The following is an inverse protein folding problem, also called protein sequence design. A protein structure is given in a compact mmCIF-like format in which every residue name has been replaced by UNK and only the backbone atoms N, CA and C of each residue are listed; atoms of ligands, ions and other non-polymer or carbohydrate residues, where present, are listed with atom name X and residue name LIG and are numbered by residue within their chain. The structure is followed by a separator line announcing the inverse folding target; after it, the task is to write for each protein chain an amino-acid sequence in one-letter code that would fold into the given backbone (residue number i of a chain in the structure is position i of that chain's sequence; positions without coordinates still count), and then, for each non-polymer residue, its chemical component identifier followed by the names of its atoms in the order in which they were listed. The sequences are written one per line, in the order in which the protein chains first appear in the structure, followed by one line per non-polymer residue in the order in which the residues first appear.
data_IF_580457150854
#
_entry.id   IF_580457150854
#
_cell.length_a   1.000
_cell.length_b   1.000
_cell.length_c   1.000
_cell.angle_alpha   90.00
_cell.angle_beta   90.00
_cell.angle_gamma   90.00
#
_symmetry.space_group_name_H-M   'P 1'
#
loop_
_entity.id
_entity.type
_entity.pdbx_description
1 polymer ?
#
# COMPACT_ATOMS: atom_id res chain seq x y z
N UNK A 1 21.91 38.17 51.00
CA UNK A 1 22.32 37.34 49.81
C UNK A 1 21.93 38.17 48.70
N UNK A 2 23.16 38.60 47.84
CA UNK A 2 23.21 39.92 46.88
C UNK A 2 21.97 39.71 46.19
N UNK A 3 21.54 40.90 45.65
CA UNK A 3 19.60 40.72 44.70
C UNK A 3 20.20 40.16 43.31
N UNK A 4 21.03 40.55 42.87
CA UNK A 4 21.77 40.24 41.31
C UNK A 4 22.10 38.59 41.36
N UNK A 5 22.61 37.95 42.80
CA UNK A 5 22.71 36.40 42.29
C UNK A 5 21.17 35.94 42.38
N UNK A 6 20.35 36.57 42.48
CA UNK A 6 18.34 35.94 42.37
C UNK A 6 18.22 36.30 41.50
N UNK A 7 18.33 37.79 40.86
CA UNK A 7 17.89 37.66 39.60
C UNK A 7 18.99 37.12 38.65
N UNK A 8 20.28 36.38 38.24
CA UNK A 8 21.00 35.79 37.65
C UNK A 8 20.41 34.49 37.14
N UNK A 9 20.19 33.82 38.92
CA UNK A 9 19.61 32.86 39.08
C UNK A 9 17.90 32.45 38.37
N UNK A 10 17.52 33.49 38.70
CA UNK A 10 16.06 33.45 37.95
C UNK A 10 16.06 33.66 36.48
N UNK A 11 17.13 34.37 36.05
CA UNK A 11 17.08 34.40 34.19
C UNK A 11 17.51 33.14 34.14
N UNK A 12 18.65 32.53 34.78
CA UNK A 12 19.26 31.32 33.81
C UNK A 12 18.08 29.74 34.06
N UNK A 13 17.12 30.38 35.60
CA UNK A 13 16.18 28.98 35.47
C UNK A 13 14.92 29.32 34.05
N UNK A 14 14.79 30.65 33.67
CA UNK A 14 14.15 31.24 32.72
C UNK A 14 14.38 30.79 31.56
N UNK A 15 15.57 30.78 31.11
CA UNK A 15 16.45 30.84 29.62
C UNK A 15 16.33 29.12 29.73
N UNK A 16 16.32 28.12 30.59
CA UNK A 16 16.13 26.80 30.16
C UNK A 16 15.02 26.31 30.37
N UNK A 17 13.77 26.78 31.20
CA UNK A 17 12.21 26.80 30.73
C UNK A 17 12.15 27.34 29.63
N UNK A 18 12.61 28.22 28.88
CA UNK A 18 12.24 28.63 27.14
C UNK A 18 13.17 27.37 26.54
N UNK A 19 14.04 27.14 26.54
CA UNK A 19 14.70 26.15 25.95
C UNK A 19 13.64 24.26 25.91
N UNK A 20 13.22 24.11 27.16
CA UNK A 20 12.68 23.00 27.50
C UNK A 20 11.25 22.90 26.88
N UNK A 21 10.83 23.99 26.79
CA UNK A 21 9.51 24.34 26.71
C UNK A 21 9.41 23.93 25.13
N UNK A 22 10.18 24.80 24.49
CA UNK A 22 10.39 24.79 22.66
C UNK A 22 10.72 23.46 22.49
N UNK A 23 11.83 22.53 23.13
CA UNK A 23 11.58 20.91 22.57
C UNK A 23 10.41 20.22 22.98
N UNK A 24 9.57 20.58 23.76
CA UNK A 24 8.30 20.23 24.22
C UNK A 24 7.22 20.47 23.09
N UNK A 25 7.41 21.50 22.34
CA UNK A 25 6.60 22.13 21.39
C UNK A 25 7.13 21.42 19.99
N UNK A 26 8.04 21.43 19.90
CA UNK A 26 8.78 20.94 18.64
C UNK A 26 8.46 19.13 18.44
N UNK A 27 8.58 18.69 19.53
CA UNK A 27 8.36 16.94 19.47
C UNK A 27 6.93 17.12 19.84
N UNK A 28 5.39 18.15 20.21
CA UNK A 28 4.14 17.48 20.03
C UNK A 28 3.77 18.11 18.99
N UNK A 29 4.30 19.13 18.44
CA UNK A 29 4.18 18.88 16.74
C UNK A 29 4.08 17.97 15.68
N UNK A 30 5.63 16.95 16.09
CA UNK A 30 6.70 16.34 15.04
C UNK A 30 5.90 15.05 15.32
N UNK A 31 5.59 14.68 16.59
CA UNK A 31 5.37 13.28 16.83
C UNK A 31 4.04 12.90 15.96
N UNK A 32 2.98 13.96 15.63
CA UNK A 32 1.43 12.93 15.16
C UNK A 32 1.92 12.85 13.41
N UNK A 33 2.49 13.82 12.81
CA UNK A 33 3.39 13.37 11.22
C UNK A 33 3.80 12.07 10.78
N UNK A 34 4.98 11.69 11.97
CA UNK A 34 5.77 10.44 11.52
C UNK A 34 4.20 8.98 11.57
N UNK A 35 3.78 8.88 12.55
CA UNK A 35 2.73 8.05 12.20
C UNK A 35 1.81 8.11 10.65
N UNK A 36 1.06 9.11 10.55
CA UNK A 36 0.25 9.49 8.91
C UNK A 36 1.04 9.01 8.11
N UNK A 37 2.29 9.41 7.84
CA UNK A 37 3.52 9.14 6.72
C UNK A 37 3.51 7.53 6.81
N UNK A 38 4.32 6.69 7.68
CA UNK A 38 3.86 5.62 7.30
C UNK A 38 2.45 4.41 7.05
N UNK A 39 1.43 5.51 7.79
CA UNK A 39 0.21 4.82 7.41
C UNK A 39 -0.36 4.77 5.76
N UNK A 40 0.19 6.60 5.23
CA UNK A 40 0.26 6.39 3.64
C UNK A 40 1.12 6.08 2.60
N UNK A 41 2.11 5.54 2.94
CA UNK A 41 3.29 4.68 2.33
C UNK A 41 2.46 3.36 2.58
N UNK A 42 2.49 2.84 3.84
CA UNK A 42 1.87 1.21 3.63
C UNK A 42 0.06 1.25 2.47
N UNK A 43 -0.22 2.44 2.82
CA UNK A 43 -1.38 2.20 2.19
C UNK A 43 -1.03 2.79 0.34
N UNK A 44 -0.44 3.41 0.06
CA UNK A 44 0.33 3.39 -1.37
C UNK A 44 0.85 2.18 -1.78
N UNK A 45 1.52 1.03 -1.00
CA UNK A 45 2.26 -0.05 -1.56
C UNK A 45 1.36 -0.80 -1.52
N UNK A 46 0.33 -0.93 -0.92
CA UNK A 46 -0.85 -2.01 -1.20
C UNK A 46 -2.05 -1.50 -1.96
N UNK A 47 -2.10 -0.09 -2.66
CA UNK A 47 -2.91 0.27 -3.94
C UNK A 47 -1.31 -0.01 -5.24
N UNK A 48 -0.49 0.23 -5.09
CA UNK A 48 -0.04 -0.02 -6.40
C UNK A 48 0.50 -1.70 -6.49
N UNK A 49 0.57 -3.01 -5.15
CA UNK A 49 0.38 -3.91 -5.39
C UNK A 49 -1.17 -4.57 -6.69
N UNK A 50 -2.03 -3.87 -5.56
CA UNK A 50 -3.21 -4.40 -6.60
C UNK A 50 -3.10 -4.00 -7.77
N UNK A 51 -3.00 -2.78 -7.93
CA UNK A 51 -2.55 -1.74 -9.22
C UNK A 51 -2.00 -3.05 -10.10
N UNK A 52 -0.86 -3.76 -9.49
CA UNK A 52 0.28 -4.50 -10.52
C UNK A 52 -0.72 -6.11 -10.86
N UNK A 53 -1.20 -6.24 -9.91
CA UNK A 53 -2.25 -7.52 -9.55
C UNK A 53 -3.14 -7.53 -10.64
N UNK A 54 -3.88 -6.20 -10.85
CA UNK A 54 -4.74 -5.43 -11.66
C UNK A 54 -4.08 -5.96 -13.28
N UNK A 55 -2.97 -5.02 -13.42
CA UNK A 55 -2.63 -5.19 -14.58
C UNK A 55 -2.30 -6.82 -15.19
N UNK A 56 -1.77 -7.43 -14.48
CA UNK A 56 -1.64 -9.04 -14.18
C UNK A 56 -2.86 -9.63 -14.96
N UNK A 57 -3.55 -9.75 -14.18
CA UNK A 57 -5.09 -9.73 -14.77
C UNK A 57 -5.54 -9.44 -15.97
N UNK A 58 -5.57 -8.49 -16.18
CA UNK A 58 -5.72 -7.78 -17.70
C UNK A 58 -5.21 -8.34 -19.09
N UNK A 59 -3.47 -8.64 -18.83
CA UNK A 59 -2.69 -8.95 -19.38
C UNK A 59 -3.10 -10.63 -19.69
N UNK A 60 -3.56 -11.29 -18.97
CA UNK A 60 -3.88 -12.50 -18.87
C UNK A 60 -5.20 -12.67 -19.65
N UNK A 61 -6.08 -11.64 -19.45
CA UNK A 61 -7.42 -11.54 -20.13
C UNK A 61 -7.01 -11.67 -21.41
N UNK A 62 -6.43 -10.76 -22.23
CA UNK A 62 -6.28 -10.43 -23.22
C UNK A 62 -5.47 -11.36 -23.84
N UNK A 63 -4.53 -12.30 -23.58
CA UNK A 63 -4.33 -13.35 -24.26
C UNK A 63 -5.07 -15.00 -24.06
N UNK A 64 -5.45 -15.01 -22.77
CA UNK A 64 -6.50 -16.35 -22.73
C UNK A 64 -8.05 -16.36 -23.50
N UNK A 65 -8.74 -14.69 -23.62
CA UNK A 65 -10.18 -14.30 -23.68
C UNK A 65 -10.78 -15.00 -22.60
N UNK A 66 -10.12 -15.10 -21.30
CA UNK A 66 -11.07 -14.82 -20.12
C UNK A 66 -10.03 -14.77 -18.77
N UNK A 67 -10.54 -14.24 -17.74
CA UNK A 67 -10.07 -14.20 -16.52
C UNK A 67 -8.79 -15.27 -16.00
N UNK A 68 -8.50 -15.73 -15.12
CA UNK A 68 -8.14 -16.75 -14.33
C UNK A 68 -8.93 -17.07 -12.60
N UNK A 69 -9.00 -18.43 -12.91
CA UNK A 69 -10.25 -19.08 -11.53
C UNK A 69 -9.94 -18.58 -10.74
N UNK A 70 -8.81 -18.37 -10.16
CA UNK A 70 -7.97 -18.18 -9.00
C UNK A 70 -6.43 -17.36 -8.91
N UNK A 71 -6.38 -16.71 -7.99
CA UNK A 71 -5.14 -16.00 -7.95
C UNK A 71 -3.86 -16.99 -8.04
N UNK A 72 -3.62 -17.72 -7.71
CA UNK A 72 -2.79 -19.40 -7.57
C UNK A 72 -2.96 -19.69 -9.18
N UNK A 73 -3.53 -19.51 -9.85
CA UNK A 73 -3.79 -19.40 -11.75
C UNK A 73 -2.76 -18.64 -12.26
N UNK A 74 -2.99 -17.40 -11.65
CA UNK A 74 -2.38 -15.87 -11.92
C UNK A 74 -1.29 -16.13 -11.75
N UNK A 75 -0.77 -16.62 -10.81
CA UNK A 75 0.64 -16.66 -10.15
C UNK A 75 1.50 -18.09 -11.06
N UNK A 76 0.58 -18.93 -11.20
CA UNK A 76 1.61 -19.99 -11.77
C UNK A 76 2.21 -19.57 -13.74
N UNK A 77 0.67 -18.67 -14.14
CA UNK A 77 0.82 -18.12 -15.71
C UNK A 77 1.98 -17.03 -15.65
N UNK A 78 2.10 -16.06 -14.58
CA UNK A 78 3.19 -15.05 -14.25
C UNK A 78 4.40 -16.01 -13.97
N UNK A 79 4.63 -16.97 -13.33
CA UNK A 79 6.13 -17.60 -13.13
C UNK A 79 6.45 -18.48 -14.55
N UNK A 80 5.50 -18.76 -15.87
CA UNK A 80 5.25 -19.83 -16.56
C UNK A 80 5.51 -18.90 -17.94
N UNK A 81 5.06 -17.72 -18.06
CA UNK A 81 5.14 -17.22 -19.33
C UNK A 81 6.38 -16.07 -19.29
N UNK A 82 7.03 -16.09 -20.31
CA UNK A 82 8.48 -15.68 -20.52
C UNK A 82 7.88 -13.42 -20.57
N UNK A 83 7.46 -13.66 -21.06
CA UNK A 83 6.53 -11.92 -21.41
C UNK A 83 5.61 -11.77 -20.08
N UNK A 84 5.02 -12.51 -19.21
CA UNK A 84 5.19 -12.05 -17.86
C UNK A 84 5.85 -11.70 -16.87
N UNK A 85 7.51 -12.27 -17.37
CA UNK A 85 8.65 -12.85 -16.10
C UNK A 85 9.25 -11.08 -16.59
N UNK A 86 9.14 -10.57 -18.11
CA UNK A 86 9.88 -9.56 -18.83
C UNK A 86 8.77 -8.61 -18.05
N UNK A 87 7.80 -8.82 -17.92
CA UNK A 87 7.07 -7.68 -17.51
C UNK A 87 6.91 -7.54 -15.86
N UNK A 88 7.19 -8.39 -15.45
CA UNK A 88 6.84 -8.87 -14.00
C UNK A 88 8.66 -7.96 -13.57
N UNK A 89 9.94 -7.89 -14.28
CA UNK A 89 11.26 -7.41 -13.86
C UNK A 89 10.83 -5.75 -13.76
N UNK A 90 10.19 -5.12 -15.00
CA UNK A 90 9.58 -3.76 -15.37
C UNK A 90 8.59 -3.07 -14.07
N UNK A 91 6.88 -4.24 -14.21
CA UNK A 91 6.33 -3.37 -12.94
C UNK A 91 6.24 -3.48 -11.90
N UNK A 92 7.02 -4.38 -11.36
CA UNK A 92 7.94 -4.57 -10.03
C UNK A 92 9.13 -4.70 -9.25
N UNK A 93 9.79 -3.53 -10.19
CA UNK A 93 10.88 -3.06 -10.14
C UNK A 93 10.88 -1.79 -8.96
N UNK A 94 9.53 -1.34 -8.44
CA UNK A 94 9.62 -0.77 -7.19
C UNK A 94 9.93 -0.59 -5.75
N UNK A 95 10.90 -0.54 -5.52
CA UNK A 95 11.65 -0.03 -4.67
C UNK A 95 11.99 -1.02 -3.53
N UNK A 96 13.20 -1.05 -3.30
CA UNK A 96 14.66 -2.22 -3.05
C UNK A 96 13.85 -1.97 -1.13
N UNK A 97 14.49 -3.28 -0.65
CA UNK A 97 14.93 -4.51 -0.98
C UNK A 97 13.51 -5.16 -1.23
N UNK A 98 13.51 -6.29 -2.21
CA UNK A 98 13.46 -7.31 -2.43
C UNK A 98 13.47 -8.48 -3.58
N UNK A 99 14.01 -9.58 -3.46
CA UNK A 99 14.08 -10.39 -5.28
C UNK A 99 12.35 -10.33 -5.57
N UNK A 100 12.20 -10.55 -6.72
CA UNK A 100 11.25 -10.48 -7.19
C UNK A 100 10.13 -11.63 -6.90
N UNK A 101 9.36 -11.49 -5.96
CA UNK A 101 8.82 -13.17 -5.81
C UNK A 101 7.58 -12.87 -6.01
N UNK A 102 7.12 -13.91 -6.78
CA UNK A 102 5.46 -13.51 -7.83
C UNK A 102 4.18 -14.12 -6.41
N UNK A 103 4.86 -15.14 -5.85
CA UNK A 103 3.95 -15.47 -4.48
C UNK A 103 3.48 -14.48 -3.74
N UNK A 104 4.55 -13.33 -3.68
CA UNK A 104 4.18 -12.06 -2.22
C UNK A 104 3.13 -11.02 -3.06
N UNK A 105 2.83 -11.31 -4.16
CA UNK A 105 1.59 -10.54 -5.12
C UNK A 105 0.65 -10.42 -4.50
N UNK A 106 0.25 -11.90 -3.89
CA UNK A 106 -1.53 -12.06 -3.92
C UNK A 106 -1.46 -11.82 -1.72
N UNK A 107 -0.35 -11.05 -1.52
CA UNK A 107 -0.25 -10.73 -0.24
C UNK A 107 -0.33 -9.51 0.28
N UNK A 108 -1.33 -8.73 1.15
CA UNK A 108 -0.92 -7.33 1.21
C UNK A 108 -0.21 -6.75 1.99
N UNK A 109 1.08 -5.86 1.39
CA UNK A 109 2.58 -5.35 2.64
C UNK A 109 1.82 -5.07 3.86
N UNK A 110 0.57 -4.74 4.16
CA UNK A 110 0.29 -4.21 5.36
C UNK A 110 -0.12 -5.30 6.68
N UNK A 111 1.06 -5.39 7.77
CA UNK A 111 0.48 -6.41 8.64
C UNK A 111 -0.86 -6.44 9.30
N UNK A 112 -1.39 -7.92 8.78
CA UNK A 112 -0.35 -8.69 9.27
C UNK A 112 -0.35 -9.44 8.09
N UNK A 113 -0.22 -8.81 6.94
CA UNK A 113 0.27 -9.93 5.43
C UNK A 113 -1.02 -10.79 4.59
N UNK A 114 -2.38 -10.56 5.08
CA UNK A 114 -3.88 -11.10 4.71
C UNK A 114 -3.51 -11.00 3.03
N UNK A 115 -3.63 -12.17 2.68
CA UNK A 115 -4.45 -12.46 1.23
C UNK A 115 -5.31 -11.84 0.94
N UNK A 116 -4.85 -11.34 -0.91
CA UNK A 116 -5.98 -10.31 -1.45
C UNK A 116 -7.30 -11.51 -1.65
N UNK A 117 -8.46 -11.08 -1.41
CA UNK A 117 -9.56 -11.89 -1.35
C UNK A 117 -9.91 -11.51 -3.52
N UNK A 118 -9.97 -12.04 -4.20
CA UNK A 118 -10.26 -12.79 -5.71
C UNK A 118 -11.40 -13.60 -5.67
N UNK A 119 -12.30 -12.81 -6.49
CA UNK A 119 -14.24 -13.70 -6.50
C UNK A 119 -14.19 -13.50 -8.89
N UNK A 120 -14.64 -14.37 -8.81
CA UNK A 120 -15.25 -13.96 -10.18
C UNK A 120 -16.07 -14.29 -10.59
N UNK A 121 -16.62 -13.83 -11.24
CA UNK A 121 -18.23 -13.65 -11.98
C UNK A 121 -18.19 -14.09 -13.37
N UNK A 122 -18.32 -15.28 -14.15
CA UNK A 122 -18.10 -15.85 -15.49
C UNK A 122 -19.84 -15.84 -16.06
N UNK A 123 -20.72 -15.45 -15.02
CA UNK A 123 -22.16 -15.27 -15.79
C UNK A 123 -22.31 -13.97 -16.46
N UNK A 124 -22.22 -13.00 -16.73
CA UNK A 124 -22.02 -11.92 -16.92
C UNK A 124 -21.23 -11.79 -18.09
N UNK A 125 -21.39 -10.81 -19.08
CA UNK A 125 -20.40 -11.10 -20.69
C UNK A 125 -20.39 -9.32 -20.80
N UNK A 126 -19.05 -8.85 -20.50
CA UNK A 126 -18.03 -9.50 -20.61
C UNK A 126 -17.65 -9.87 -19.01
N UNK A 127 -16.66 -10.93 -18.63
CA UNK A 127 -16.92 -11.56 -17.49
C UNK A 127 -16.26 -10.13 -16.43
N UNK A 128 -16.69 -10.45 -15.22
CA UNK A 128 -16.45 -9.78 -14.45
C UNK A 128 -15.43 -10.12 -13.02
N UNK A 129 -14.84 -9.49 -12.00
CA UNK A 129 -13.74 -9.91 -10.97
C UNK A 129 -14.05 -8.65 -10.25
N UNK A 130 -13.95 -9.42 -8.90
CA UNK A 130 -13.73 -7.83 -7.95
C UNK A 130 -12.55 -8.99 -7.14
N UNK A 131 -11.08 -7.65 -6.58
CA UNK A 131 -10.17 -7.91 -6.22
C UNK A 131 -10.52 -6.92 -5.09
N UNK A 132 -10.17 -7.01 -3.65
CA UNK A 132 -10.43 -6.73 -2.37
C UNK A 132 -9.11 -7.12 -1.18
N UNK A 133 -9.09 -5.75 -0.84
CA UNK A 133 -8.77 -6.09 0.92
C UNK A 133 -8.96 -6.66 2.16
N UNK A 134 -8.67 -7.88 2.80
CA UNK A 134 -9.69 -8.06 3.62
C UNK A 134 -9.08 -7.20 4.76
N UNK A 135 -8.22 -5.95 4.86
CA UNK A 135 -7.81 -5.19 5.39
C UNK A 135 -8.24 -3.93 5.40
N UNK A 136 -8.42 -3.69 4.27
CA UNK A 136 -9.06 -2.41 3.84
C UNK A 136 -10.56 -2.48 3.34
N UNK A 137 -10.89 -1.22 2.78
CA UNK A 137 -11.95 -1.17 1.79
C UNK A 137 -11.29 -1.14 0.04
N UNK A 138 -10.12 -0.89 0.15
CA UNK A 138 -9.52 -0.76 -0.94
C UNK A 138 -10.10 -1.88 -1.86
N UNK A 139 -10.52 -1.83 -3.07
CA UNK A 139 -10.90 -3.12 -3.99
C UNK A 139 -11.07 -2.46 -5.21
N UNK A 140 -10.72 -3.10 -6.49
CA UNK A 140 -10.76 -3.00 -7.92
C UNK A 140 -11.97 -4.10 -8.38
N UNK A 141 -12.50 -3.79 -9.32
CA UNK A 141 -13.37 -4.31 -9.91
C UNK A 141 -15.30 -4.33 -9.14
N UNK A 142 -15.86 -5.14 -9.46
CA UNK A 142 -16.98 -5.39 -9.06
C UNK A 142 -17.70 -6.73 -9.49
N UNK A 143 -18.73 -7.33 -8.69
CA UNK A 143 -19.12 -8.28 -8.90
C UNK A 143 -21.06 -8.62 -10.14
N UNK A 144 -21.47 -6.53 -9.79
CA UNK A 144 -22.65 -6.14 -10.40
C UNK A 144 -22.47 -5.54 -11.65
N UNK A 145 -21.19 -4.87 -11.72
CA UNK A 145 -21.62 -3.56 -12.44
C UNK A 145 -20.24 -3.87 -13.62
N UNK A 146 -20.60 -4.41 -14.88
CA UNK A 146 -19.45 -4.25 -16.13
C UNK A 146 -18.69 -2.81 -16.14
N UNK A 147 -19.33 -1.92 -15.88
CA UNK A 147 -18.79 -0.73 -15.83
C UNK A 147 -17.75 -0.38 -14.88
N UNK A 148 -17.57 -1.21 -14.07
CA UNK A 148 -16.43 -0.97 -12.77
C UNK A 148 -15.28 -2.18 -13.42
N UNK A 149 -15.46 -2.99 -14.05
CA UNK A 149 -14.43 -3.91 -14.75
C UNK A 149 -12.96 -2.75 -14.41
N UNK A 150 -12.01 -3.32 -13.80
CA UNK A 150 -10.68 -2.76 -13.48
C UNK A 150 -10.75 -1.63 -12.96
N UNK A 151 -11.92 -1.00 -12.71
CA UNK A 151 -11.85 0.85 -12.07
C UNK A 151 -11.49 0.16 -10.37
N UNK A 152 -10.33 1.08 -9.71
CA UNK A 152 -10.36 0.92 -8.60
C UNK A 152 -10.89 1.77 -7.69
N UNK A 153 -11.44 1.16 -6.57
CA UNK A 153 -12.17 2.03 -5.43
C UNK A 153 -11.50 3.72 -4.98
N UNK A 154 -9.91 3.85 -5.44
CA UNK A 154 -9.17 4.95 -4.80
C UNK A 154 -8.72 5.92 -6.31
N UNK A 155 -9.48 5.69 -6.96
CA UNK A 155 -9.41 6.36 -8.97
C UNK A 155 -10.73 7.29 -8.47
#
# INVERSE_FOLDING_TARGET
MNIDKRNNIISVILTIAILVLGYILYRSITAPWDEVEQRKEVTEQVRQRMSNVRTALVEFQRQNNRFPPSLDSLIVYIKTDERMMQLGDSLFKERRPLRYHPDSLIYSPRPPHNRFQFELNDTLRPNIYLLSDPDSRDRIGSLERTTLLNASSWE
#
